data_IF_215742973194
#
_entry.id   IF_215742973194
#
_cell.length_a   1.000
_cell.length_b   1.000
_cell.length_c   1.000
_cell.angle_alpha   90.00
_cell.angle_beta   90.00
_cell.angle_gamma   90.00
#
_symmetry.space_group_name_H-M   'P 1'
#
loop_
_entity.id
_entity.type
_entity.pdbx_description
1 polymer ?
#
# COMPACT_ATOMS: atom_id res chain seq x y z
N UNK A 1 6.02 11.60 40.02
CA UNK A 1 6.02 11.87 38.63
C UNK A 1 4.52 11.41 37.98
N UNK A 2 3.75 11.67 38.08
CA UNK A 2 2.78 10.74 37.47
C UNK A 2 2.70 9.99 36.43
N UNK A 3 2.06 8.90 36.72
CA UNK A 3 2.35 7.69 36.05
C UNK A 3 1.53 7.99 34.08
N UNK A 4 2.41 7.62 33.58
CA UNK A 4 1.99 7.32 31.97
C UNK A 4 1.33 5.99 32.02
N UNK A 5 -0.26 6.36 31.89
CA UNK A 5 -1.28 5.22 32.14
C UNK A 5 -1.09 4.75 30.49
N UNK A 6 -0.28 3.49 30.29
CA UNK A 6 -0.60 3.26 28.76
C UNK A 6 -2.00 2.37 28.57
N UNK A 7 -3.35 3.11 28.37
CA UNK A 7 -4.15 2.70 27.97
C UNK A 7 -4.55 1.99 26.46
N UNK A 8 -4.36 0.58 26.86
CA UNK A 8 -3.71 -0.34 25.29
C UNK A 8 -5.16 0.17 24.72
N UNK A 9 -5.28 0.50 23.62
CA UNK A 9 -6.72 0.76 23.08
C UNK A 9 -7.46 -0.49 22.06
N UNK A 10 -8.42 -0.24 21.19
CA UNK A 10 -8.82 -1.02 20.49
C UNK A 10 -8.22 -1.51 19.68
N UNK A 11 -7.90 -0.45 19.07
CA UNK A 11 -6.84 0.01 18.11
C UNK A 11 -5.28 -1.46 18.20
N UNK A 12 -4.79 -1.27 19.20
CA UNK A 12 -3.53 -2.57 19.49
C UNK A 12 -3.84 -3.82 19.82
N UNK A 13 -5.05 -3.57 20.30
CA UNK A 13 -5.52 -4.89 20.99
C UNK A 13 -6.46 -6.02 20.31
N UNK A 14 -6.90 -5.48 19.41
CA UNK A 14 -8.35 -5.99 18.17
C UNK A 14 -8.60 -4.87 17.37
N UNK A 15 -7.53 -5.01 16.41
CA UNK A 15 -7.84 -4.22 14.71
C UNK A 15 -8.27 -4.07 14.47
N UNK A 16 -9.06 -5.27 14.09
CA UNK A 16 -11.15 -6.13 13.30
C UNK A 16 -11.75 -5.45 14.01
N UNK A 17 -11.90 -5.65 14.96
CA UNK A 17 -12.56 -5.00 16.39
C UNK A 17 -13.18 -3.45 16.28
N UNK A 18 -12.13 -2.87 16.08
CA UNK A 18 -11.65 -1.34 16.18
C UNK A 18 -11.77 -0.99 14.60
N UNK A 19 -11.60 -1.48 13.51
CA UNK A 19 -12.26 -0.96 12.59
C UNK A 19 -13.81 -1.29 11.81
N UNK A 20 -14.21 -2.49 12.39
CA UNK A 20 -16.12 -2.55 12.39
C UNK A 20 -16.41 -1.62 13.60
N UNK A 21 -15.86 -1.24 14.54
CA UNK A 21 -16.37 -0.34 15.51
C UNK A 21 -16.61 1.34 15.33
N UNK A 22 -15.37 1.32 14.23
CA UNK A 22 -15.36 2.96 14.18
C UNK A 22 -16.21 3.24 12.62
N UNK A 23 -16.39 1.75 11.79
CA UNK A 23 -16.89 1.77 10.49
C UNK A 23 -19.01 2.14 10.92
N UNK A 24 -19.20 1.33 12.08
CA UNK A 24 -20.06 1.61 12.71
C UNK A 24 -20.41 2.67 13.39
N UNK A 25 -20.05 3.16 14.09
CA UNK A 25 -19.95 5.13 14.48
C UNK A 25 -19.61 5.57 13.44
N UNK A 26 -19.89 5.84 12.59
CA UNK A 26 -19.56 6.63 11.49
C UNK A 26 -20.71 6.67 10.37
N UNK A 27 -21.07 5.06 9.97
CA UNK A 27 -22.56 4.64 9.88
C UNK A 27 -23.74 5.42 10.58
N UNK A 28 -23.46 5.44 11.93
CA UNK A 28 -24.46 5.83 12.64
C UNK A 28 -24.57 7.43 12.93
N UNK A 29 -23.65 8.45 12.30
CA UNK A 29 -23.22 9.74 12.14
C UNK A 29 -22.54 9.87 14.18
N UNK A 30 -22.17 9.18 14.80
CA UNK A 30 -21.72 9.10 15.85
C UNK A 30 -20.30 9.64 16.06
N UNK A 31 -20.01 10.81 15.48
CA UNK A 31 -19.04 11.47 15.30
C UNK A 31 -18.18 12.11 16.95
N UNK A 32 -18.61 11.99 17.60
CA UNK A 32 -17.89 12.33 18.91
C UNK A 32 -17.42 11.09 19.74
N UNK A 33 -17.73 9.88 19.51
CA UNK A 33 -16.79 8.80 19.98
C UNK A 33 -15.89 8.00 18.96
N UNK A 34 -15.98 8.67 17.69
CA UNK A 34 -14.38 8.23 16.79
C UNK A 34 -13.38 8.84 16.84
N UNK A 35 -12.27 7.67 16.88
CA UNK A 35 -10.90 7.53 17.29
C UNK A 35 -10.12 8.32 16.42
N UNK A 36 -10.62 9.78 16.31
CA UNK A 36 -10.09 10.31 14.89
C UNK A 36 -8.46 10.47 14.58
N UNK A 37 -7.59 10.63 15.25
CA UNK A 37 -6.45 10.42 15.56
C UNK A 37 -5.58 8.96 14.43
N UNK A 38 -6.24 7.37 15.21
CA UNK A 38 -5.68 6.39 14.96
C UNK A 38 -6.25 6.49 13.48
N UNK A 39 -7.78 6.96 13.51
CA UNK A 39 -8.77 6.90 11.93
C UNK A 39 -7.75 8.02 11.11
N UNK A 40 -7.26 8.79 10.89
CA UNK A 40 -6.55 9.48 9.77
C UNK A 40 -5.43 8.74 9.71
N UNK A 41 -4.66 8.48 10.70
CA UNK A 41 -3.20 7.83 10.80
C UNK A 41 -3.04 6.45 9.92
N UNK A 42 -4.46 5.51 9.68
CA UNK A 42 -4.94 3.97 9.19
C UNK A 42 -4.95 4.79 7.59
N UNK A 43 -5.90 6.23 7.52
CA UNK A 43 -6.22 6.26 6.30
C UNK A 43 -4.81 6.98 5.48
N UNK A 44 -4.06 7.23 5.89
CA UNK A 44 -2.39 8.18 5.66
C UNK A 44 -2.14 6.58 4.90
N UNK A 45 -1.88 5.85 5.95
CA UNK A 45 -0.63 4.28 5.78
C UNK A 45 -1.42 3.73 4.73
N UNK A 46 -2.65 3.34 4.79
CA UNK A 46 -3.50 3.09 2.98
C UNK A 46 -3.05 3.92 1.99
N UNK A 47 -2.81 5.16 2.03
CA UNK A 47 -2.23 6.10 0.97
C UNK A 47 -0.78 5.68 0.86
N UNK A 48 0.39 5.80 1.74
CA UNK A 48 1.57 5.55 1.72
C UNK A 48 1.43 3.43 1.27
N UNK A 49 1.70 2.92 1.37
CA UNK A 49 0.75 1.41 1.38
C UNK A 49 0.83 1.47 -0.29
N UNK A 50 -0.18 1.90 -0.98
CA UNK A 50 -0.71 2.17 -2.41
C UNK A 50 0.37 2.45 -2.88
N UNK A 51 1.26 3.64 -2.72
CA UNK A 51 2.52 4.64 -3.54
C UNK A 51 3.57 3.40 -3.16
N UNK A 52 3.89 2.34 -2.19
CA UNK A 52 4.88 1.75 -1.85
C UNK A 52 4.83 0.70 -3.00
N UNK A 53 3.86 -0.46 -2.71
CA UNK A 53 3.04 -1.31 -3.55
C UNK A 53 3.33 -0.97 -5.05
N UNK A 54 3.40 0.20 -5.44
CA UNK A 54 3.53 0.44 -6.69
C UNK A 54 5.12 0.83 -7.42
N UNK A 55 5.52 1.68 -6.03
CA UNK A 55 7.23 1.24 -6.33
C UNK A 55 8.01 -0.22 -6.26
N UNK A 56 7.44 -0.86 -5.03
CA UNK A 56 8.00 -2.41 -4.94
C UNK A 56 7.79 -3.24 -6.40
N UNK A 57 6.31 -2.98 -7.18
CA UNK A 57 6.05 -3.79 -8.55
C UNK A 57 7.07 -3.14 -9.78
N UNK A 58 7.26 -1.74 -9.99
CA UNK A 58 8.14 -1.21 -10.54
C UNK A 58 9.77 -1.62 -10.59
N UNK A 59 10.24 -1.31 -9.37
CA UNK A 59 11.31 -2.00 -9.19
C UNK A 59 11.61 -3.57 -9.74
N UNK A 60 10.59 -4.82 -8.93
CA UNK A 60 10.84 -6.00 -9.56
C UNK A 60 10.71 -6.30 -10.90
N UNK A 61 9.67 -5.44 -11.65
CA UNK A 61 9.51 -5.68 -13.19
C UNK A 61 11.25 -4.96 -13.61
N UNK A 62 11.48 -3.72 -13.70
CA UNK A 62 12.52 -3.49 -13.89
C UNK A 62 13.74 -4.51 -13.91
N UNK A 63 13.72 -4.75 -12.95
CA UNK A 63 14.85 -5.92 -12.29
C UNK A 63 15.05 -7.12 -13.50
N UNK A 64 13.23 -7.48 -13.48
CA UNK A 64 13.61 -8.86 -14.57
C UNK A 64 13.60 -8.59 -16.10
N UNK A 65 13.28 -7.43 -16.61
CA UNK A 65 13.48 -6.82 -17.92
C UNK A 65 14.98 -6.31 -18.03
N UNK A 66 15.91 -6.20 -17.48
CA UNK A 66 16.91 -5.98 -17.31
C UNK A 66 17.86 -7.31 -17.30
N UNK A 67 17.39 -8.14 -16.40
CA UNK A 67 17.83 -9.56 -16.46
C UNK A 67 17.53 -9.69 -17.49
N UNK A 68 16.25 -10.03 -18.48
CA UNK A 68 15.57 -10.54 -19.43
C UNK A 68 16.60 -10.34 -20.76
N UNK A 69 16.99 -8.71 -20.55
CA UNK A 69 17.64 -8.17 -21.73
C UNK A 69 19.22 -8.66 -22.05
N UNK A 70 19.99 -8.72 -20.73
CA UNK A 70 21.27 -8.58 -20.52
C UNK A 70 21.89 -9.87 -20.04
N UNK A 71 20.66 -11.22 -20.08
CA UNK A 71 21.05 -12.33 -19.32
C UNK A 71 20.63 -12.84 -20.62
N UNK A 72 20.60 -13.24 -21.43
CA UNK A 72 19.92 -13.99 -22.47
C UNK A 72 19.94 -15.23 -22.36
N UNK A 73 21.35 -15.60 -22.08
CA UNK A 73 21.60 -17.39 -21.67
C UNK A 73 21.26 -17.92 -20.41
N UNK A 74 20.85 -17.09 -19.44
CA UNK A 74 20.30 -17.59 -18.08
C UNK A 74 18.49 -17.32 -17.63
N UNK A 75 18.42 -16.70 -18.92
CA UNK A 75 16.81 -16.66 -19.22
C UNK A 75 15.85 -17.53 -18.67
N UNK A 76 14.83 -17.57 -17.77
CA UNK A 76 14.19 -18.59 -16.85
C UNK A 76 12.74 -18.30 -16.70
N UNK A 77 11.43 -19.34 -17.40
CA UNK A 77 10.07 -19.06 -17.19
C UNK A 77 9.33 -18.48 -16.02
N UNK A 78 10.38 -18.34 -14.77
CA UNK A 78 10.10 -17.51 -13.69
C UNK A 78 10.15 -16.76 -13.94
N UNK A 79 11.60 -15.99 -14.60
CA UNK A 79 11.05 -14.33 -15.47
C UNK A 79 10.59 -13.50 -15.87
N UNK A 80 10.21 -14.14 -16.75
CA UNK A 80 9.14 -14.00 -18.08
C UNK A 80 7.64 -13.84 -17.08
N UNK A 81 7.22 -14.82 -15.78
CA UNK A 81 5.97 -15.12 -15.80
C UNK A 81 6.37 -13.99 -14.17
N UNK A 82 7.42 -13.59 -13.93
CA UNK A 82 7.25 -12.66 -13.05
C UNK A 82 7.20 -10.95 -13.91
N UNK A 83 7.39 -10.88 -14.91
CA UNK A 83 7.55 -9.54 -15.75
C UNK A 83 6.04 -9.42 -16.02
N UNK A 84 5.28 -10.57 -16.28
CA UNK A 84 3.77 -10.86 -16.65
C UNK A 84 3.14 -10.03 -15.82
N UNK A 85 2.92 -10.47 -14.25
CA UNK A 85 2.38 -9.95 -12.83
C UNK A 85 2.90 -9.02 -12.29
N UNK A 86 4.07 -8.41 -12.49
CA UNK A 86 4.13 -7.04 -12.37
C UNK A 86 3.83 -6.29 -12.82
N UNK A 87 3.60 -6.45 -14.56
CA UNK A 87 2.89 -5.77 -15.32
C UNK A 87 1.56 -5.43 -15.29
N UNK A 88 0.47 -6.39 -15.00
CA UNK A 88 -0.64 -6.80 -14.44
C UNK A 88 -0.65 -5.81 -13.32
N UNK A 89 -0.59 -5.99 -12.29
CA UNK A 89 -0.45 -5.33 -10.80
C UNK A 89 -0.16 -3.75 -11.06
N UNK A 90 0.97 -3.58 -11.52
CA UNK A 90 0.91 -2.39 -11.99
C UNK A 90 -0.50 -1.78 -12.59
N UNK A 91 -1.15 -2.28 -13.69
CA UNK A 91 -1.61 -2.07 -14.54
C UNK A 91 -3.26 -1.83 -13.95
N UNK A 92 -3.53 -2.83 -13.02
CA UNK A 92 -4.92 -2.92 -11.99
C UNK A 92 -4.69 -1.43 -11.05
N UNK A 93 -3.35 -1.36 -10.40
CA UNK A 93 -3.21 -0.04 -9.58
C UNK A 93 -3.42 1.39 -10.02
N UNK A 94 -2.93 1.26 -11.69
CA UNK A 94 -3.37 2.48 -12.18
C UNK A 94 -4.74 2.54 -12.37
N UNK A 95 -5.62 1.59 -12.75
CA UNK A 95 -7.07 2.01 -13.06
C UNK A 95 -7.52 1.81 -12.13
N UNK A 96 -7.32 1.05 -10.93
CA UNK A 96 -8.06 1.49 -9.01
C UNK A 96 -7.81 2.92 -8.72
N UNK A 97 -6.55 3.55 -8.98
CA UNK A 97 -5.93 4.85 -8.66
C UNK A 97 -5.74 5.12 -9.37
N UNK A 98 -6.31 6.30 -10.16
CA UNK A 98 -5.64 6.91 -11.44
C UNK A 98 -4.58 7.98 -10.96
N UNK A 99 -4.82 8.53 -9.45
CA UNK A 99 -4.11 9.67 -9.00
C UNK A 99 -2.45 8.94 -8.48
N UNK A 100 -2.07 7.71 -8.71
CA UNK A 100 -0.88 7.39 -8.57
C UNK A 100 -0.01 7.45 -10.15
N UNK A 101 -0.72 7.81 -11.23
CA UNK A 101 0.27 7.98 -12.47
C UNK A 101 1.08 8.89 -12.09
N UNK A 102 1.15 9.81 -11.35
CA UNK A 102 2.09 11.11 -11.49
C UNK A 102 3.04 10.77 -10.85
N UNK A 103 3.37 9.40 -9.97
CA UNK A 103 4.56 8.82 -9.36
C UNK A 103 5.40 8.16 -10.38
N UNK A 104 4.70 7.83 -11.62
CA UNK A 104 5.65 7.17 -12.75
C UNK A 104 6.46 8.04 -13.03
N UNK A 105 6.48 9.41 -13.61
CA UNK A 105 7.13 10.54 -14.15
C UNK A 105 8.56 11.04 -13.42
N UNK A 106 8.25 10.96 -11.57
CA UNK A 106 9.08 11.46 -10.72
C UNK A 106 9.76 10.20 -10.97
N UNK A 107 10.14 9.53 -11.19
CA UNK A 107 10.85 8.10 -10.41
C UNK A 107 11.61 7.66 -11.97
N UNK A 108 11.97 8.67 -13.09
CA UNK A 108 12.69 7.88 -14.46
C UNK A 108 13.38 9.36 -14.32
N UNK A 109 14.82 9.99 -14.52
CA UNK A 109 15.51 10.54 -15.24
C UNK A 109 15.19 10.63 -16.50
N UNK A 110 14.12 11.37 -16.82
CA UNK A 110 14.76 11.69 -18.78
C UNK A 110 15.79 12.29 -19.03
#
# INVERSE_FOLDING_TARGET
MPTQINHTTLYETDYLRWLETTAQKLRNQNYKEVDWENLIEEIEDMGRSERRSLKSNLIVLLLHLLKWEFQPLERKVGWESSIIEHRSRIRDALKDSPSLKPYLEVGIPT
#
